data_IF_449446753394
#
_entry.id   IF_449446753394
#
_cell.length_a   1.000
_cell.length_b   1.000
_cell.length_c   1.000
_cell.angle_alpha   90.00
_cell.angle_beta   90.00
_cell.angle_gamma   90.00
#
_symmetry.space_group_name_H-M   'P 1'
#
loop_
_entity.id
_entity.type
_entity.pdbx_description
1 polymer ?
#
# COMPACT_ATOMS: atom_id res chain seq x y z
N UNK A 1 -6.08 3.15 -7.74
CA UNK A 1 -5.09 2.21 -7.95
C UNK A 1 -5.56 0.76 -7.43
N UNK A 2 -6.37 0.26 -7.29
CA UNK A 2 -6.52 -1.60 -7.02
C UNK A 2 -6.40 -1.79 -8.82
N UNK A 3 -6.94 -1.08 -9.67
CA UNK A 3 -7.28 -1.43 -11.16
C UNK A 3 -5.44 -1.44 -12.01
N UNK A 4 -4.66 -0.42 -11.55
CA UNK A 4 -3.14 -0.63 -11.75
C UNK A 4 -2.78 -1.89 -11.17
N UNK A 5 -3.23 -2.25 -9.66
CA UNK A 5 -2.48 -3.24 -9.12
C UNK A 5 -2.30 -4.60 -9.45
N UNK A 6 -2.63 -4.79 -10.50
CA UNK A 6 -2.63 -6.75 -11.12
C UNK A 6 -4.10 -7.17 -11.06
N UNK A 7 -3.99 -8.02 -12.07
CA UNK A 7 -5.62 -8.69 -12.41
C UNK A 7 -6.09 -9.15 -11.13
N UNK A 8 -7.18 -9.90 -11.08
CA UNK A 8 -7.95 -10.47 -9.74
C UNK A 8 -7.11 -10.31 -8.67
N UNK A 9 -7.05 -9.22 -8.38
CA UNK A 9 -6.90 -9.06 -6.77
C UNK A 9 -7.41 -9.03 -5.72
N UNK A 10 -8.93 -9.35 -6.14
CA UNK A 10 -9.88 -9.05 -5.49
C UNK A 10 -9.88 -10.49 -4.70
N UNK A 11 -9.09 -11.47 -5.43
CA UNK A 11 -8.78 -13.10 -4.77
C UNK A 11 -7.59 -12.69 -3.49
N UNK A 12 -6.69 -12.03 -3.88
CA UNK A 12 -6.26 -11.76 -2.46
C UNK A 12 -6.08 -11.41 -1.71
N UNK A 13 -6.94 -9.74 -1.85
CA UNK A 13 -7.13 -8.85 -0.85
C UNK A 13 -8.49 -9.30 -0.26
N UNK A 14 -8.45 -10.16 0.25
CA UNK A 14 -9.83 -10.58 1.48
C UNK A 14 -9.81 -9.83 2.96
N UNK A 15 -8.81 -9.58 3.57
CA UNK A 15 -8.86 -8.97 4.91
C UNK A 15 -8.06 -10.22 5.15
N UNK A 16 -8.17 -11.27 4.97
CA UNK A 16 -7.10 -12.26 5.41
C UNK A 16 -6.00 -12.49 5.49
N UNK A 17 -5.02 -13.04 5.78
CA UNK A 17 -3.50 -13.27 5.49
C UNK A 17 -2.65 -12.70 5.16
N UNK A 18 -2.93 -11.97 5.87
CA UNK A 18 -2.23 -10.11 6.14
C UNK A 18 -2.53 -9.42 5.39
N UNK A 19 -3.57 -9.40 4.92
CA UNK A 19 -4.29 -8.41 3.52
C UNK A 19 -5.15 -8.24 4.44
N UNK A 20 -5.51 -6.51 3.68
CA UNK A 20 -6.82 -5.83 3.53
C UNK A 20 -7.43 -6.07 2.67
N UNK A 21 -9.10 -6.25 3.04
CA UNK A 21 -10.07 -6.50 2.18
C UNK A 21 -9.88 -5.71 0.81
N UNK A 22 -10.65 -5.45 -0.16
CA UNK A 22 -10.13 -4.65 -1.66
C UNK A 22 -10.85 -3.49 -1.74
N UNK A 23 -11.78 -3.65 -0.66
CA UNK A 23 -13.16 -2.48 -0.62
C UNK A 23 -12.95 -1.82 0.56
N UNK A 24 -12.01 -2.07 1.15
CA UNK A 24 -11.22 -1.11 2.50
C UNK A 24 -9.89 -0.56 2.10
N UNK A 25 -10.01 0.59 2.71
CA UNK A 25 -8.34 1.27 2.25
C UNK A 25 -8.20 1.72 4.46
N UNK A 26 -7.11 1.24 4.92
CA UNK A 26 -6.15 1.54 5.99
C UNK A 26 -5.04 1.72 5.87
N UNK A 27 -4.35 2.29 6.81
CA UNK A 27 -3.17 2.37 6.92
C UNK A 27 -2.63 2.03 8.64
N UNK A 28 -1.36 1.67 9.08
CA UNK A 28 -0.99 1.66 10.62
C UNK A 28 0.29 1.33 11.20
N UNK A 29 0.32 1.17 11.79
CA UNK A 29 2.10 1.55 12.47
C UNK A 29 2.14 -0.07 12.59
N UNK A 30 3.33 -0.76 12.19
CA UNK A 30 3.54 -2.42 12.25
C UNK A 30 2.27 -3.21 11.81
N UNK A 31 1.10 -2.96 11.05
CA UNK A 31 0.21 -3.50 11.05
C UNK A 31 0.32 -3.78 9.41
N UNK A 32 0.52 -5.27 9.29
CA UNK A 32 0.10 -6.64 8.53
C UNK A 32 -1.06 -6.28 7.68
N UNK A 33 -1.86 -6.45 8.35
CA UNK A 33 -3.25 -6.33 8.02
C UNK A 33 -4.01 -4.72 7.16
N UNK A 34 -2.91 -3.77 7.22
CA UNK A 34 -3.35 -3.10 6.66
C UNK A 34 -2.99 -2.77 5.24
N UNK A 35 -3.34 -1.52 4.25
CA UNK A 35 -3.62 -1.53 3.10
C UNK A 35 -2.22 -0.95 2.73
N UNK A 36 -1.71 -0.19 3.80
CA UNK A 36 -0.23 0.46 3.70
C UNK A 36 -0.06 0.50 5.33
N UNK A 37 1.11 0.27 5.27
CA UNK A 37 1.94 -0.46 6.58
C UNK A 37 3.03 0.93 6.90
N UNK A 38 3.50 1.16 8.05
CA UNK A 38 3.71 1.97 8.72
C UNK A 38 4.93 0.94 9.40
N UNK A 39 6.09 1.01 9.20
CA UNK A 39 7.07 0.54 9.50
C UNK A 39 7.11 1.00 11.40
N UNK A 40 7.73 0.21 12.23
CA UNK A 40 8.13 0.34 13.51
C UNK A 40 8.78 1.63 13.91
N UNK A 41 10.15 1.20 12.93
CA UNK A 41 11.32 2.84 12.86
C UNK A 41 10.88 3.77 12.57
N UNK A 42 10.12 4.01 11.93
CA UNK A 42 9.44 5.18 10.78
C UNK A 42 9.09 5.97 12.02
N UNK A 43 8.47 5.46 12.97
CA UNK A 43 7.76 5.96 14.30
C UNK A 43 8.58 6.17 15.14
N UNK A 44 9.33 4.98 15.67
CA UNK A 44 10.27 5.13 16.74
C UNK A 44 11.71 5.08 16.25
N UNK A 45 12.20 6.22 16.53
CA UNK A 45 13.85 6.34 16.27
C UNK A 45 13.91 7.14 14.87
N UNK A 46 13.36 6.98 13.74
CA UNK A 46 13.55 8.03 12.74
C UNK A 46 12.83 9.24 12.45
N UNK A 47 12.10 9.87 13.35
CA UNK A 47 11.67 10.60 13.30
C UNK A 47 9.97 10.75 12.77
N UNK A 48 9.65 10.38 11.98
CA UNK A 48 8.84 9.96 10.81
C UNK A 48 9.33 10.32 9.39
N UNK A 49 10.64 9.89 9.59
CA UNK A 49 11.48 9.23 8.19
C UNK A 49 11.84 8.35 8.01
N UNK A 50 11.97 8.18 6.62
CA UNK A 50 12.08 6.26 5.83
C UNK A 50 10.58 5.94 5.06
N UNK A 51 10.30 5.26 4.57
CA UNK A 51 9.45 5.01 3.85
C UNK A 51 8.02 4.36 4.13
N UNK A 52 6.98 4.33 3.41
CA UNK A 52 5.22 3.61 3.71
C UNK A 52 5.53 2.52 2.94
N UNK A 53 5.00 1.70 3.26
CA UNK A 53 4.50 -0.03 2.33
C UNK A 53 3.48 -0.07 2.13
N UNK A 54 3.23 0.16 0.72
CA UNK A 54 1.51 0.04 -0.07
C UNK A 54 1.79 -1.37 -0.53
N UNK A 55 0.79 -2.17 0.47
CA UNK A 55 1.10 -3.81 0.05
C UNK A 55 -0.01 -4.60 -0.30
N UNK A 56 -0.91 -3.38 -1.46
CA UNK A 56 -2.21 -3.75 -2.52
C UNK A 56 -2.07 -4.79 -3.55
N UNK A 57 -0.54 -3.66 -4.55
CA UNK A 57 0.17 -4.25 -5.43
C UNK A 57 0.13 -6.35 -5.22
N UNK A 58 -0.32 -6.94 -6.47
CA UNK A 58 -0.29 -8.11 -6.45
C UNK A 58 1.71 -8.52 -7.21
N UNK A 59 1.75 -9.78 -7.29
CA UNK A 59 2.85 -10.72 -8.00
C UNK A 59 2.44 -10.16 -9.71
N UNK A 60 1.42 -10.03 -10.19
CA UNK A 60 1.39 -9.54 -11.67
C UNK A 60 1.10 -8.17 -12.09
N UNK A 61 0.97 -7.61 -11.14
CA UNK A 61 1.27 -6.15 -11.10
C UNK A 61 2.43 -5.55 -12.38
N UNK A 62 1.87 -4.80 -13.50
CA UNK A 62 3.23 -4.18 -14.23
C UNK A 62 3.98 -2.61 -13.05
N UNK A 63 5.26 -3.21 -12.87
CA UNK A 63 5.95 -2.22 -11.46
C UNK A 63 5.76 -0.54 -12.96
N UNK A 64 5.56 -0.15 -13.58
CA UNK A 64 6.03 0.80 -14.31
C UNK A 64 4.09 1.61 -13.76
N UNK A 65 3.23 0.76 -14.09
CA UNK A 65 1.73 1.14 -14.13
C UNK A 65 1.60 1.09 -12.49
N UNK A 66 2.20 0.45 -11.81
CA UNK A 66 2.09 0.84 -10.30
C UNK A 66 3.12 2.33 -9.92
N UNK A 67 4.27 2.30 -10.39
CA UNK A 67 4.95 3.67 -10.01
C UNK A 67 4.22 5.13 -10.74
N UNK A 68 3.45 4.81 -11.83
CA UNK A 68 3.24 6.03 -12.27
C UNK A 68 1.78 6.37 -11.51
N UNK A 69 1.10 5.45 -11.25
CA UNK A 69 0.06 5.64 -10.26
C UNK A 69 0.50 6.16 -9.18
N UNK A 70 0.91 5.77 -8.18
CA UNK A 70 1.25 6.15 -7.07
C UNK A 70 1.94 7.46 -7.10
N UNK A 71 3.27 7.94 -7.71
CA UNK A 71 3.56 9.31 -8.14
C UNK A 71 2.49 10.19 -8.96
N UNK A 72 1.48 9.92 -9.70
CA UNK A 72 0.45 10.68 -10.21
C UNK A 72 -0.11 11.26 -8.51
N UNK A 73 -0.82 10.08 -7.10
CA UNK A 73 -1.18 10.56 -6.46
C UNK A 73 -0.77 11.48 -5.35
N UNK A 74 1.10 10.97 -4.92
CA UNK A 74 1.33 11.88 -4.17
C UNK A 74 1.69 13.36 -4.56
N UNK A 75 1.82 13.79 -6.09
CA UNK A 75 2.28 14.71 -7.07
C UNK A 75 0.98 15.80 -6.36
N UNK A 76 -0.43 15.52 -6.12
CA UNK A 76 -1.72 16.00 -6.24
C UNK A 76 -1.48 16.30 -4.40
N UNK A 77 -1.13 15.97 -3.71
CA UNK A 77 -0.39 16.34 -2.05
C UNK A 77 0.15 17.72 -2.39
N UNK A 78 -0.67 18.94 -1.90
CA UNK A 78 0.52 19.63 -0.98
C UNK A 78 1.46 19.45 -0.09
N UNK A 79 2.99 19.72 -0.21
CA UNK A 79 3.74 19.51 1.43
C UNK A 79 3.29 20.55 1.79
#
# INVERSE_FOLDING_TARGET
>A
HIAAYGPDNHLRLTGLHETQSIDKFNYGVANRGASIRIPHSFVAGDAYRGYLEDRRPNSQADPYKILARLLKTISEVKA
#
